data_IF_892361298504
#
_entry.id   IF_892361298504
#
_cell.length_a   1.000
_cell.length_b   1.000
_cell.length_c   1.000
_cell.angle_alpha   90.00
_cell.angle_beta   90.00
_cell.angle_gamma   90.00
#
_symmetry.space_group_name_H-M   'P 1'
#
loop_
_entity.id
_entity.type
_entity.pdbx_description
1 polymer ?
#
# COMPACT_ATOMS: atom_id res chain seq x y z
N UNK A 1 -21.04 -4.96 37.95
CA UNK A 1 -20.71 -6.10 37.09
C UNK A 1 -20.48 -5.32 35.71
N UNK A 2 -19.71 -5.77 35.10
CA UNK A 2 -18.53 -4.57 34.05
C UNK A 2 -19.50 -3.91 33.07
N UNK A 3 -19.57 -2.68 32.81
CA UNK A 3 -19.39 -1.48 32.00
C UNK A 3 -18.43 -2.17 30.67
N UNK A 4 -18.99 -2.95 29.99
CA UNK A 4 -17.77 -3.29 28.38
C UNK A 4 -17.99 -1.85 28.04
N UNK A 5 -16.80 -0.41 27.98
CA UNK A 5 -16.42 0.25 26.79
C UNK A 5 -16.45 -0.19 25.74
N UNK A 6 -17.78 -0.05 24.89
CA UNK A 6 -17.51 -0.68 23.10
C UNK A 6 -16.61 0.69 23.03
N UNK A 7 -15.47 0.28 22.59
CA UNK A 7 -14.66 1.73 22.21
C UNK A 7 -15.05 1.44 20.33
N UNK A 8 -15.92 2.40 20.09
CA UNK A 8 -15.98 2.55 18.98
C UNK A 8 -14.49 3.12 18.27
N UNK A 9 -13.83 2.49 17.57
CA UNK A 9 -12.63 2.98 17.29
C UNK A 9 -13.05 3.98 16.11
N UNK A 10 -13.38 5.29 15.99
CA UNK A 10 -13.52 5.99 15.34
C UNK A 10 -12.36 6.47 14.35
N UNK A 11 -11.84 6.23 13.24
CA UNK A 11 -10.58 6.40 12.23
C UNK A 11 -10.10 7.57 12.06
N UNK A 12 -11.00 8.87 12.71
CA UNK A 12 -10.70 10.38 12.52
C UNK A 12 -10.69 11.30 13.89
N UNK A 13 -10.00 10.40 14.88
CA UNK A 13 -9.66 11.46 15.92
C UNK A 13 -8.38 12.57 15.63
N UNK A 14 -8.87 13.60 14.96
CA UNK A 14 -8.28 14.98 15.67
C UNK A 14 -7.07 15.44 14.77
N UNK A 15 -6.73 16.39 15.62
CA UNK A 15 -5.54 17.46 14.10
C UNK A 15 -4.29 16.96 14.67
N UNK A 16 -4.08 16.09 15.30
CA UNK A 16 -2.47 15.85 16.01
C UNK A 16 -2.07 14.11 15.68
N UNK A 17 -3.06 14.02 14.78
CA UNK A 17 -3.36 12.18 14.31
C UNK A 17 -2.03 11.69 13.32
N UNK A 18 -0.41 12.42 13.48
CA UNK A 18 0.08 11.91 13.56
C UNK A 18 0.73 10.69 14.03
N UNK A 19 0.04 9.73 13.65
CA UNK A 19 0.39 8.09 14.28
C UNK A 19 1.85 8.25 14.40
N UNK A 20 2.42 8.42 14.94
CA UNK A 20 4.10 8.49 15.46
C UNK A 20 5.12 7.17 14.33
N UNK A 21 3.94 6.14 14.75
CA UNK A 21 4.46 4.92 13.62
C UNK A 21 3.39 4.80 12.49
N UNK A 22 3.52 4.65 11.11
CA UNK A 22 2.58 3.66 10.04
C UNK A 22 2.99 2.60 10.04
N UNK A 23 2.51 1.94 9.30
CA UNK A 23 2.45 0.32 8.95
C UNK A 23 2.04 0.28 7.57
N UNK A 24 2.81 0.08 6.66
CA UNK A 24 2.70 0.00 5.16
C UNK A 24 2.92 -1.72 4.88
N UNK A 25 2.09 -2.24 4.46
CA UNK A 25 2.23 -3.84 3.49
C UNK A 25 2.92 -3.36 2.22
N UNK A 26 3.79 -3.97 1.87
CA UNK A 26 4.07 -4.24 0.62
C UNK A 26 3.93 -5.67 0.07
N UNK A 27 3.04 -5.91 -0.83
CA UNK A 27 2.56 -7.54 -0.97
C UNK A 27 2.76 -7.56 -2.46
N UNK A 28 3.43 -8.75 -2.77
CA UNK A 28 3.79 -9.35 -4.42
C UNK A 28 3.60 -10.23 -4.33
N UNK A 29 4.27 -11.12 -5.32
CA UNK A 29 3.85 -12.67 -5.86
C UNK A 29 5.26 -12.49 -6.11
N UNK A 30 6.23 -12.01 -6.16
CA UNK A 30 7.82 -12.14 -6.36
C UNK A 30 8.49 -11.32 -5.04
N UNK A 31 9.53 -12.06 -4.50
CA UNK A 31 10.43 -11.43 -3.82
C UNK A 31 11.37 -10.53 -3.96
N UNK A 32 11.78 -10.40 -5.26
CA UNK A 32 12.42 -8.97 -5.34
C UNK A 32 11.62 -7.99 -5.69
N UNK A 33 10.41 -7.96 -6.13
CA UNK A 33 9.78 -6.93 -6.32
C UNK A 33 9.12 -6.44 -4.52
N UNK A 34 9.63 -7.49 -3.77
CA UNK A 34 8.91 -6.94 -2.24
C UNK A 34 10.14 -5.79 -1.96
N UNK A 35 11.61 -6.76 -2.02
CA UNK A 35 12.53 -6.19 -1.52
C UNK A 35 12.86 -5.03 -2.01
N UNK A 36 13.14 -4.45 -3.04
CA UNK A 36 13.63 -3.45 -4.55
C UNK A 36 12.35 -2.10 -3.77
N UNK A 37 11.37 -2.91 -3.79
CA UNK A 37 9.81 -1.45 -2.94
C UNK A 37 9.95 -1.16 -1.78
N UNK A 38 10.45 -2.23 -0.84
CA UNK A 38 10.53 -1.63 0.28
C UNK A 38 11.72 -1.01 0.91
N UNK A 39 13.01 -1.36 0.19
CA UNK A 39 13.89 -0.68 0.50
C UNK A 39 13.99 0.71 -0.54
N UNK A 40 13.85 1.15 -1.27
CA UNK A 40 13.25 2.60 -1.91
C UNK A 40 12.47 3.02 -0.93
N UNK A 41 11.26 2.48 -0.26
CA UNK A 41 10.08 3.43 0.60
C UNK A 41 11.01 3.63 1.72
N UNK A 42 12.08 2.84 2.27
CA UNK A 42 12.61 2.82 3.28
C UNK A 42 13.63 3.90 3.53
N UNK A 43 14.55 3.56 2.11
CA UNK A 43 15.62 4.87 1.75
C UNK A 43 15.56 6.43 1.88
N UNK A 44 13.70 6.26 0.67
CA UNK A 44 13.27 7.70 0.76
C UNK A 44 12.86 8.38 1.91
N UNK A 45 12.23 7.62 2.72
CA UNK A 45 11.75 7.53 4.08
C UNK A 45 12.94 8.21 5.20
N UNK A 46 13.95 7.41 5.20
CA UNK A 46 14.89 7.63 6.32
C UNK A 46 15.87 8.94 6.11
N UNK A 47 15.89 9.28 4.18
CA UNK A 47 16.20 10.90 4.14
C UNK A 47 15.31 11.62 3.91
N UNK A 48 13.99 11.54 3.75
CA UNK A 48 13.19 12.91 4.13
C UNK A 48 12.72 13.48 5.35
N UNK A 49 12.08 14.81 5.31
CA UNK A 49 11.96 14.94 6.52
C UNK A 49 10.49 14.64 7.15
N UNK A 50 10.33 13.27 7.17
CA UNK A 50 8.88 12.69 7.77
C UNK A 50 8.71 13.22 9.06
N UNK A 51 7.45 13.34 10.03
CA UNK A 51 7.79 13.88 11.24
C UNK A 51 6.78 12.26 12.31
N UNK A 52 6.49 11.72 10.75
CA UNK A 52 6.19 9.80 11.41
C UNK A 52 7.14 8.82 11.27
N UNK A 53 7.04 7.74 12.24
CA UNK A 53 8.13 6.46 11.88
C UNK A 53 7.44 5.68 10.85
N UNK A 54 8.04 4.88 10.17
CA UNK A 54 7.55 4.05 9.11
C UNK A 54 8.07 2.60 9.69
N UNK A 55 6.77 1.75 9.81
CA UNK A 55 7.31 0.08 9.64
C UNK A 55 6.97 -0.21 8.44
N UNK A 56 7.35 -1.27 7.62
CA UNK A 56 7.50 -1.73 6.08
C UNK A 56 7.19 -3.49 6.37
N UNK A 57 6.00 -3.56 6.33
CA UNK A 57 5.39 -5.01 6.30
C UNK A 57 6.18 -5.70 5.04
N UNK A 58 7.20 -6.57 5.12
CA UNK A 58 7.11 -7.03 3.89
C UNK A 58 6.20 -8.89 3.51
N UNK A 59 5.85 -9.27 2.91
CA UNK A 59 4.88 -10.21 2.91
C UNK A 59 4.33 -10.52 1.03
N UNK A 60 4.33 -11.80 0.87
CA UNK A 60 3.48 -12.21 -0.22
C UNK A 60 1.92 -12.92 -0.29
N UNK A 61 2.08 -12.62 0.86
CA UNK A 61 -0.08 -13.15 0.89
C UNK A 61 -0.64 -11.50 2.23
N UNK A 62 -1.32 -11.37 2.37
CA UNK A 62 -1.74 -10.72 3.46
C UNK A 62 -2.21 -11.60 4.74
N UNK A 63 -2.51 -12.43 4.35
CA UNK A 63 -3.40 -13.57 5.47
C UNK A 63 -1.70 -14.12 6.35
N UNK A 64 -0.52 -14.00 5.98
CA UNK A 64 0.55 -14.42 6.51
C UNK A 64 0.96 -13.41 7.66
N UNK A 65 0.48 -12.05 6.79
CA UNK A 65 0.60 -10.80 8.37
C UNK A 65 0.05 -10.63 9.04
N UNK A 66 -1.67 -10.99 8.73
CA UNK A 66 -2.20 -11.00 10.05
C UNK A 66 -1.96 -12.39 11.23
N UNK A 67 -1.85 -13.47 10.32
CA UNK A 67 -1.48 -14.93 11.14
C UNK A 67 -0.57 -14.18 12.27
N UNK A 68 0.94 -14.07 11.33
CA UNK A 68 1.72 -13.24 12.13
C UNK A 68 1.64 -11.93 13.59
N UNK A 69 0.60 -11.36 12.90
CA UNK A 69 0.30 -10.16 13.79
C UNK A 69 -0.55 -11.10 15.10
N UNK A 70 -1.38 -12.08 14.48
CA UNK A 70 -2.19 -12.45 15.96
C UNK A 70 -1.03 -13.21 17.07
N UNK A 71 -0.15 -13.82 16.74
CA UNK A 71 1.12 -13.99 17.63
C UNK A 71 1.87 -13.01 18.05
N UNK A 72 2.29 -12.15 17.82
CA UNK A 72 3.46 -11.21 18.00
C UNK A 72 3.26 -10.16 18.60
N UNK A 73 1.26 -10.10 18.92
CA UNK A 73 0.43 -8.81 19.25
C UNK A 73 -0.10 -7.77 17.90
N UNK A 74 -1.34 -7.55 18.17
CA UNK A 74 -2.30 -7.05 17.09
C UNK A 74 -1.74 -5.93 16.51
N UNK A 75 -0.43 -6.30 15.36
CA UNK A 75 -0.13 -4.78 14.57
C UNK A 75 -1.48 -3.98 13.29
N UNK A 76 -1.45 -3.22 13.65
CA UNK A 76 -2.13 -2.47 12.83
C UNK A 76 -1.48 -2.25 11.72
N UNK A 77 -2.45 -2.53 10.37
CA UNK A 77 -2.05 -2.29 9.01
C UNK A 77 -2.60 -0.67 8.63
N UNK A 78 -2.00 0.25 7.97
CA UNK A 78 -2.56 1.57 7.61
C UNK A 78 -2.66 1.97 6.57
N UNK A 79 -1.21 0.74 6.05
CA UNK A 79 -1.73 1.30 4.11
C UNK A 79 -0.95 -0.17 3.41
N UNK A 80 -1.74 -0.15 1.98
CA UNK A 80 -1.01 -1.43 1.65
C UNK A 80 -0.95 -1.07 0.08
N UNK A 81 0.71 -1.56 -0.14
CA UNK A 81 0.91 -1.52 -1.70
C UNK A 81 0.72 -2.88 -2.35
N UNK A 82 0.10 -3.21 -3.21
CA UNK A 82 -0.04 -4.26 -4.37
C UNK A 82 0.59 -4.42 -5.29
N UNK A 83 1.72 -4.85 -5.18
CA UNK A 83 2.82 -4.66 -5.88
C UNK A 83 2.69 -5.50 -7.45
N UNK A 84 2.32 -5.47 -8.52
CA UNK A 84 2.50 -6.20 -9.53
C UNK A 84 2.88 -6.44 -10.81
N UNK A 85 3.09 -7.42 -11.19
CA UNK A 85 3.92 -7.19 -12.65
C UNK A 85 3.75 -7.71 -13.45
N UNK A 86 3.30 -6.78 -14.50
CA UNK A 86 2.58 -7.25 -15.59
C UNK A 86 3.59 -7.84 -17.08
N UNK A 87 4.43 -8.44 -16.59
CA UNK A 87 5.16 -9.46 -17.68
C UNK A 87 5.01 -10.92 -17.01
N UNK A 88 3.58 -11.00 -15.97
CA UNK A 88 3.26 -12.13 -15.87
C UNK A 88 1.50 -12.52 -16.27
N UNK A 89 1.25 -13.28 -16.65
CA UNK A 89 -0.35 -12.86 -17.50
C UNK A 89 -1.16 -12.82 -16.33
N UNK A 90 -1.56 -13.71 -14.88
CA UNK A 90 -1.95 -13.95 -14.21
C UNK A 90 -1.82 -12.77 -13.21
N UNK A 91 -1.15 -11.53 -13.51
CA UNK A 91 -1.54 -10.16 -12.48
C UNK A 91 -2.07 -10.11 -11.54
N UNK A 92 -3.30 -9.61 -12.49
CA UNK A 92 -5.24 -8.94 -12.47
C UNK A 92 -5.54 -9.72 -11.89
N UNK A 93 -5.77 -11.26 -11.72
CA UNK A 93 -6.29 -11.77 -11.10
C UNK A 93 -5.81 -11.97 -9.94
N UNK A 94 -4.42 -12.43 -9.74
CA UNK A 94 -3.46 -12.05 -8.31
C UNK A 94 -4.42 -10.80 -7.52
N UNK A 95 -3.61 -9.57 -7.67
CA UNK A 95 -3.89 -8.65 -7.17
C UNK A 95 -5.65 -8.65 -6.88
N UNK A 96 -6.86 -8.56 -7.79
CA UNK A 96 -7.94 -8.88 -7.45
C UNK A 96 -8.14 -9.92 -5.96
N UNK A 97 -7.54 -11.01 -6.28
CA UNK A 97 -7.55 -11.94 -5.24
C UNK A 97 -6.74 -11.37 -3.63
N UNK A 98 -6.07 -10.71 -3.63
CA UNK A 98 -5.48 -10.10 -3.06
C UNK A 98 -5.94 -8.65 -1.95
N UNK A 99 -6.94 -7.98 -3.05
CA UNK A 99 -7.53 -7.17 -2.48
C UNK A 99 -8.89 -7.35 -1.63
N UNK A 100 -9.15 -8.35 -2.28
CA UNK A 100 -10.58 -9.04 -1.50
C UNK A 100 -10.30 -9.47 -0.14
N UNK A 101 -9.08 -9.50 0.07
CA UNK A 101 -8.90 -9.99 2.00
C UNK A 101 -8.35 -8.28 2.39
N UNK A 102 -7.94 -7.59 1.40
CA UNK A 102 -8.40 -6.04 2.25
C UNK A 102 -10.16 -5.71 2.59
N UNK A 103 -9.73 -5.52 4.04
CA UNK A 103 -10.88 -4.34 4.98
C UNK A 103 -11.76 -3.74 3.82
N UNK A 104 -12.83 -3.66 3.48
CA UNK A 104 -13.44 -2.72 2.87
C UNK A 104 -12.74 -1.31 2.98
N UNK A 105 -12.92 -0.42 4.52
CA UNK A 105 -12.34 0.08 4.46
C UNK A 105 -11.32 1.13 4.32
N UNK A 106 -10.23 -0.03 4.58
CA UNK A 106 -8.86 0.30 4.16
C UNK A 106 -8.68 -0.01 2.30
N UNK A 107 -9.50 -0.26 1.88
CA UNK A 107 -10.00 -0.55 0.05
C UNK A 107 -10.26 0.19 -0.47
N UNK A 108 -10.80 1.29 -0.06
CA UNK A 108 -11.46 2.78 -0.49
C UNK A 108 -9.73 3.49 -1.14
N UNK A 109 -8.89 3.63 0.23
CA UNK A 109 -8.60 4.74 0.71
C UNK A 109 -6.62 4.75 0.82
N UNK A 110 -6.54 3.48 1.22
CA UNK A 110 -5.67 2.51 1.66
C UNK A 110 -4.90 1.68 0.77
N UNK A 111 -5.21 1.54 -0.72
CA UNK A 111 -4.61 0.66 -0.84
C UNK A 111 -4.15 1.14 -2.67
N UNK A 112 -2.68 1.29 -2.84
CA UNK A 112 -2.12 1.46 -3.99
C UNK A 112 -2.07 0.56 -4.92
N UNK A 113 -2.08 0.01 -6.41
CA UNK A 113 -1.61 -0.79 -7.18
C UNK A 113 -0.70 -0.02 -7.87
N UNK A 114 0.36 -0.94 -8.05
CA UNK A 114 2.12 -0.58 -8.40
C UNK A 114 2.45 -1.58 -9.09
N UNK A 115 2.29 -1.12 -10.71
CA UNK A 115 3.09 -1.63 -11.82
C UNK A 115 4.22 -1.82 -11.73
N UNK A 116 5.42 -2.82 -11.69
CA UNK A 116 6.80 -2.77 -11.25
C UNK A 116 7.78 -3.25 -12.46
N UNK A 117 7.33 -3.67 -13.86
CA UNK A 117 7.89 -3.77 -14.39
C UNK A 117 8.02 -3.11 -15.49
N UNK A 118 7.41 -1.63 -15.94
CA UNK A 118 8.03 -0.25 -16.39
C UNK A 118 7.59 -0.92 -18.01
N UNK A 119 7.38 -2.04 -18.42
CA UNK A 119 6.85 -2.18 -19.60
C UNK A 119 5.95 -1.26 -20.46
N UNK A 120 6.43 -0.95 -21.40
CA UNK A 120 4.92 -0.71 -22.57
C UNK A 120 4.30 -1.36 -23.11
N UNK A 121 3.01 -0.83 -23.00
CA UNK A 121 1.42 -1.68 -23.27
C UNK A 121 1.87 -2.92 -24.21
N UNK A 122 2.34 -2.18 -25.03
CA UNK A 122 2.89 -3.34 -26.23
C UNK A 122 3.15 -4.89 -26.37
N UNK A 123 4.14 -4.65 -24.99
CA UNK A 123 5.03 -5.64 -24.14
C UNK A 123 4.62 -6.56 -23.01
N UNK A 124 3.41 -5.75 -22.52
CA UNK A 124 3.01 -6.44 -21.46
C UNK A 124 2.20 -7.85 -21.90
N UNK A 125 2.45 -8.91 -20.07
CA UNK A 125 1.53 -10.02 -20.68
C UNK A 125 0.35 -9.85 -20.48
N UNK A 126 -0.06 -8.94 -20.13
CA UNK A 126 -1.73 -8.63 -19.62
C UNK A 126 -2.02 -7.61 -20.55
N UNK A 127 -3.69 -7.31 -20.75
CA UNK A 127 -4.24 -6.58 -21.52
C UNK A 127 -4.51 -5.42 -20.89
N UNK A 128 -3.81 -3.59 -21.13
CA UNK A 128 -4.09 -2.95 -20.17
C UNK A 128 -5.47 -2.30 -20.26
N UNK A 129 -6.63 -2.93 -20.99
CA UNK A 129 -7.81 -2.81 -20.50
C UNK A 129 -8.46 -3.26 -19.68
N UNK A 130 -8.38 -4.51 -19.04
CA UNK A 130 -8.21 -5.13 -18.24
C UNK A 130 -7.72 -4.63 -16.62
N UNK A 131 -6.21 -3.96 -16.60
CA UNK A 131 -5.81 -3.44 -15.58
C UNK A 131 -6.69 -2.19 -15.59
N UNK A 132 -6.97 -1.23 -16.75
CA UNK A 132 -7.98 -0.69 -16.54
C UNK A 132 -9.43 -0.37 -15.84
N UNK A 133 -9.78 -2.28 -16.26
CA UNK A 133 -10.86 -2.32 -15.53
C UNK A 133 -10.91 -2.74 -14.41
N UNK A 134 -9.75 -3.00 -13.72
CA UNK A 134 -10.26 -3.28 -12.39
C UNK A 134 -9.42 -1.89 -11.75
N UNK A 135 -8.97 -1.24 -12.19
CA UNK A 135 -8.89 -0.06 -11.34
C UNK A 135 -9.44 0.47 -11.17
N UNK A 136 -10.43 1.15 -12.12
CA UNK A 136 -11.89 1.86 -12.01
C UNK A 136 -12.85 1.01 -11.57
N UNK A 137 -13.17 -0.30 -11.23
CA UNK A 137 -13.80 -0.92 -10.55
C UNK A 137 -13.93 -0.97 -9.02
N UNK A 138 -11.95 -0.54 -8.84
CA UNK A 138 -12.09 -1.35 -6.97
C UNK A 138 -11.93 0.24 -6.76
N UNK A 139 -11.73 1.66 -7.55
CA UNK A 139 -11.22 2.84 -7.14
C UNK A 139 -9.60 2.92 -6.75
N UNK A 140 -8.68 2.14 -7.58
CA UNK A 140 -7.60 2.12 -7.25
C UNK A 140 -6.67 3.24 -7.66
N UNK A 141 -5.90 3.99 -7.13
CA UNK A 141 -4.90 4.52 -8.29
C UNK A 141 -4.05 3.54 -8.17
N UNK A 142 -3.54 3.76 -9.80
CA UNK A 142 -2.17 2.70 -10.59
C UNK A 142 -1.18 3.68 -10.45
N UNK A 143 -0.22 3.62 -9.82
CA UNK A 143 1.46 3.97 -10.77
C UNK A 143 1.97 2.93 -11.03
N UNK A 144 2.99 3.03 -11.95
CA UNK A 144 3.92 2.68 -12.63
C UNK A 144 5.29 3.22 -12.58
N UNK A 145 6.11 2.49 -12.63
CA UNK A 145 7.56 2.28 -12.83
C UNK A 145 8.46 0.98 -12.96
N UNK A 146 9.50 1.15 -13.21
CA UNK A 146 10.46 0.19 -13.92
C UNK A 146 11.17 -0.01 -12.16
N UNK A 147 11.15 -0.87 -11.37
CA UNK A 147 11.80 -1.36 -10.43
C UNK A 147 13.23 -1.53 -10.31
N UNK A 148 14.05 -2.25 -11.77
CA UNK A 148 15.03 -2.63 -11.66
C UNK A 148 16.05 -1.48 -12.20
N UNK A 149 15.35 0.02 -12.45
CA UNK A 149 15.85 1.04 -12.30
C UNK A 149 16.03 1.59 -11.36
N UNK A 150 17.20 1.73 -10.57
CA UNK A 150 17.08 2.56 -8.65
C UNK A 150 16.70 3.53 -8.64
N UNK A 151 16.83 5.24 -9.84
CA UNK A 151 16.08 6.06 -9.79
C UNK A 151 14.49 6.13 -9.66
N UNK A 152 13.71 4.97 -10.86
CA UNK A 152 12.67 5.01 -11.19
C UNK A 152 12.02 3.96 -9.98
N UNK A 153 13.00 3.29 -8.96
CA UNK A 153 12.09 2.70 -7.73
C UNK A 153 12.16 4.13 -6.56
N UNK A 154 13.24 4.61 -6.22
CA UNK A 154 12.93 6.03 -5.76
C UNK A 154 12.03 6.48 -5.80
N UNK A 155 11.59 7.26 -7.22
CA UNK A 155 10.62 7.68 -7.61
C UNK A 155 8.98 7.33 -7.31
N UNK A 156 8.75 6.17 -7.65
CA UNK A 156 7.90 5.29 -6.91
C UNK A 156 7.17 5.65 -5.37
N UNK A 157 8.79 4.96 -5.07
CA UNK A 157 8.78 5.06 -3.35
C UNK A 157 8.24 6.43 -2.56
N UNK A 158 8.91 7.67 -3.18
CA UNK A 158 8.33 8.87 -2.70
C UNK A 158 7.02 9.68 -3.28
N UNK A 159 6.46 8.98 -4.74
CA UNK A 159 4.99 9.15 -4.82
C UNK A 159 4.18 8.06 -4.05
N UNK A 160 4.31 7.01 -3.09
CA UNK A 160 3.66 6.57 -2.17
C UNK A 160 3.48 6.98 -0.61
N UNK A 161 4.75 7.30 -0.59
CA UNK A 161 5.13 7.69 0.61
C UNK A 161 4.05 9.57 0.49
N UNK A 162 3.91 9.98 -0.42
CA UNK A 162 3.08 11.20 -0.85
C UNK A 162 1.52 11.00 -0.89
N UNK A 163 1.29 9.65 -1.13
CA UNK A 163 0.11 9.02 -1.14
C UNK A 163 -0.60 8.68 0.76
N UNK A 164 0.76 8.49 1.72
CA UNK A 164 0.07 8.29 2.60
C UNK A 164 -0.34 9.65 3.10
N UNK A 165 0.49 10.36 2.84
CA UNK A 165 0.81 12.02 3.52
C UNK A 165 -0.52 12.56 3.59
N UNK A 166 -1.01 11.85 2.08
CA UNK A 166 -2.29 12.76 1.50
C UNK A 166 -3.20 11.95 2.52
N UNK A 167 -3.41 10.68 2.91
CA UNK A 167 -4.19 9.71 3.50
C UNK A 167 -4.71 10.16 4.80
N UNK A 168 -3.77 10.28 5.54
CA UNK A 168 -3.62 10.75 6.87
C UNK A 168 -3.63 12.38 7.16
N UNK A 169 -4.06 13.15 6.09
CA UNK A 169 -3.99 14.48 6.15
C UNK A 169 -2.63 15.68 6.91
N UNK A 170 -1.94 14.89 6.40
CA UNK A 170 -0.49 15.89 6.92
C UNK A 170 -0.36 17.17 6.73
N UNK A 171 -0.65 17.45 5.74
CA UNK A 171 -0.89 19.06 5.21
C UNK A 171 -2.03 19.70 5.52
N UNK A 172 -2.96 18.98 5.76
CA UNK A 172 -4.41 19.67 5.77
C UNK A 172 -4.94 19.74 7.00
N UNK A 173 -4.24 19.04 8.34
CA UNK A 173 -5.05 18.37 9.31
C UNK A 173 -5.97 17.77 8.97
N UNK A 174 -6.87 17.77 8.00
CA UNK A 174 -8.09 16.23 7.48
C UNK A 174 -7.36 15.55 7.24
N UNK A 175 -7.64 13.88 7.94
CA UNK A 175 -7.79 13.08 6.78
C UNK A 175 -8.46 12.47 5.45
N UNK A 176 -7.80 12.28 4.38
CA UNK A 176 -8.93 12.25 3.59
C UNK A 176 -10.09 11.58 3.91
N UNK A 177 -10.89 11.17 3.96
CA UNK A 177 -11.90 10.36 3.62
C UNK A 177 -12.90 9.68 2.68
N UNK A 178 -12.43 10.53 1.39
CA UNK A 178 -13.57 10.62 0.63
C UNK A 178 -12.87 10.93 -0.82
N UNK A 179 -11.17 10.53 -0.70
CA UNK A 179 -10.54 9.88 -2.44
C UNK A 179 -10.97 8.35 -2.32
#
# INVERSE_FOLDING_TARGET
MSTIEDFLIVPWVGPSCCKNNLTVAVISSDGHIIESVSESIIDVHTKGEYRWKLVVLRSFSLEDIVRQSDLTGKLAIDFVVLAMDTSRIFCVEWARKMLEQVHPDLRIRRVVLLNTSGLPINTMAVNASEIISFTTENKLDLISGNISKPEDSKFLASRILKYIEVSIGVKTGIPNLNI
#
